data_IF_978836400717
#
_entry.id   IF_978836400717
#
_cell.length_a   1.000
_cell.length_b   1.000
_cell.length_c   1.000
_cell.angle_alpha   90.00
_cell.angle_beta   90.00
_cell.angle_gamma   90.00
#
_symmetry.space_group_name_H-M   'P 1'
#
loop_
_entity.id
_entity.type
_entity.pdbx_description
1 polymer ?
#
# COMPACT_ATOMS: atom_id res chain seq x y z
N UNK A 1 -58.71 -9.08 23.38
CA UNK A 1 -57.71 -9.73 23.04
C UNK A 1 -56.79 -9.52 21.46
N UNK A 2 -56.20 -8.29 21.13
CA UNK A 2 -55.58 -7.57 20.18
C UNK A 2 -54.51 -6.82 20.87
N UNK A 3 -53.41 -6.76 20.73
CA UNK A 3 -52.54 -6.11 20.57
C UNK A 3 -51.29 -7.08 19.79
N UNK A 4 -51.36 -7.27 18.04
CA UNK A 4 -50.43 -7.69 17.40
C UNK A 4 -50.31 -6.84 16.53
N UNK A 5 -49.22 -5.91 16.29
CA UNK A 5 -49.15 -4.88 15.69
C UNK A 5 -47.79 -3.93 16.10
N UNK A 6 -47.57 -3.18 17.32
CA UNK A 6 -46.41 -2.72 17.35
C UNK A 6 -44.94 -2.80 17.08
N UNK A 7 -44.45 -3.58 17.34
CA UNK A 7 -43.41 -4.68 17.25
C UNK A 7 -42.67 -4.34 16.23
N UNK A 8 -42.75 -4.65 14.88
CA UNK A 8 -42.56 -4.27 14.04
C UNK A 8 -41.55 -3.14 12.83
N UNK A 9 -41.82 -2.25 13.13
CA UNK A 9 -41.27 -0.74 12.51
C UNK A 9 -40.03 -0.63 12.88
N UNK A 10 -39.19 -0.88 14.20
CA UNK A 10 -38.21 -0.23 14.30
C UNK A 10 -37.16 -1.35 13.52
N UNK A 11 -37.18 -2.21 13.38
CA UNK A 11 -36.24 -3.41 12.49
C UNK A 11 -35.49 -2.72 11.17
N UNK A 12 -36.86 -1.77 10.59
CA UNK A 12 -36.57 -2.01 8.98
C UNK A 12 -35.59 -0.77 9.07
N UNK A 13 -35.24 -0.21 9.89
CA UNK A 13 -33.92 0.92 9.49
C UNK A 13 -32.60 0.76 10.02
N UNK A 14 -32.37 -0.84 9.64
CA UNK A 14 -30.89 -1.31 9.49
C UNK A 14 -30.81 -1.33 8.16
N UNK A 15 -31.54 -1.30 7.04
CA UNK A 15 -30.73 -1.08 5.97
C UNK A 15 -29.39 -0.71 5.42
N UNK A 16 -28.93 -1.42 5.63
CA UNK A 16 -27.07 -1.58 5.64
C UNK A 16 -26.34 -0.04 4.73
N UNK A 17 -25.76 0.47 5.33
CA UNK A 17 -25.19 1.79 4.00
C UNK A 17 -24.11 0.28 3.73
N UNK A 18 -24.18 0.05 2.42
CA UNK A 18 -23.87 -0.41 1.81
C UNK A 18 -22.68 0.88 0.78
N UNK A 19 -21.46 0.71 1.29
CA UNK A 19 -20.68 1.63 1.10
C UNK A 19 -19.82 1.57 -0.09
N UNK A 20 -20.06 2.29 -1.21
CA UNK A 20 -19.40 2.74 -2.40
C UNK A 20 -18.19 2.34 -2.11
N UNK A 21 -17.39 0.92 -2.60
CA UNK A 21 -15.88 1.01 -2.87
C UNK A 21 -15.40 2.50 -2.80
N UNK A 22 -13.93 2.84 -2.91
CA UNK A 22 -13.40 3.50 -3.05
C UNK A 22 -12.45 3.18 -4.19
N UNK A 23 -12.84 3.68 -5.58
CA UNK A 23 -11.89 2.88 -6.48
C UNK A 23 -10.83 4.13 -7.42
N UNK A 24 -10.37 4.69 -6.36
CA UNK A 24 -9.32 5.66 -6.31
C UNK A 24 -8.13 4.55 -7.03
N UNK A 25 -7.19 4.88 -7.57
CA UNK A 25 -5.69 4.47 -7.66
C UNK A 25 -4.91 4.20 -6.89
N UNK A 26 -4.50 5.41 -5.52
CA UNK A 26 -4.36 5.30 -4.08
C UNK A 26 -4.88 4.27 -3.63
N UNK A 27 -6.10 4.00 -3.41
CA UNK A 27 -6.62 2.77 -2.66
C UNK A 27 -6.48 1.65 -3.05
N UNK A 28 -6.28 1.60 -4.75
CA UNK A 28 -5.85 0.32 -4.93
C UNK A 28 -3.98 -0.25 -5.02
N UNK A 29 -3.59 0.84 -4.90
CA UNK A 29 -2.09 1.06 -4.80
C UNK A 29 -1.74 0.40 -3.14
N UNK A 30 -2.46 0.82 -2.74
CA UNK A 30 -2.42 0.51 -1.21
C UNK A 30 -2.80 -0.92 -0.77
N UNK A 31 -4.46 -1.52 -1.22
CA UNK A 31 -4.40 -3.12 -0.72
C UNK A 31 -3.41 -3.50 -1.54
N UNK A 32 -2.73 -3.21 -2.51
CA UNK A 32 -2.11 -4.56 -3.10
C UNK A 32 -0.75 -4.14 -2.62
N UNK A 33 -0.43 -3.30 -2.16
CA UNK A 33 0.69 -3.19 -0.85
C UNK A 33 0.83 -4.31 -0.16
N UNK A 34 -0.76 -4.13 0.51
CA UNK A 34 -0.96 -4.78 1.84
C UNK A 34 -1.30 -6.47 2.25
N UNK A 35 -1.20 -6.47 0.73
CA UNK A 35 -1.80 -8.20 -0.20
C UNK A 35 -3.02 -8.32 -0.25
N UNK A 36 -3.86 -7.73 -0.12
CA UNK A 36 -5.40 -7.42 -0.43
C UNK A 36 -5.73 -7.67 -1.87
N UNK A 37 -6.83 -8.47 -1.76
CA UNK A 37 -7.65 -8.60 -2.66
C UNK A 37 -8.01 -7.03 -3.43
N UNK A 38 -7.64 -7.16 -5.21
CA UNK A 38 -8.42 -6.06 -5.82
C UNK A 38 -9.94 -6.27 -5.45
N UNK A 39 -10.36 -4.43 -5.69
CA UNK A 39 -11.76 -4.92 -5.43
C UNK A 39 -12.74 -4.92 -6.50
N UNK A 40 -13.57 -6.17 -6.57
CA UNK A 40 -14.25 -6.97 -7.63
C UNK A 40 -14.90 -5.89 -8.81
N UNK A 41 -15.55 -4.48 -8.14
CA UNK A 41 -16.47 -3.69 -8.43
C UNK A 41 -15.43 -2.58 -8.79
N UNK A 42 -14.30 -2.38 -8.91
CA UNK A 42 -13.21 -1.48 -9.58
C UNK A 42 -12.67 -1.92 -10.71
N UNK A 43 -13.06 -1.91 -11.40
CA UNK A 43 -12.39 -2.18 -13.11
C UNK A 43 -11.59 -1.23 -13.68
N UNK A 44 -11.78 -0.25 -13.37
CA UNK A 44 -10.91 1.05 -13.48
C UNK A 44 -9.61 0.59 -14.06
N UNK A 45 -8.91 1.04 -14.99
CA UNK A 45 -8.02 0.66 -15.30
C UNK A 45 -6.66 1.13 -14.58
N UNK A 46 -6.85 2.32 -14.32
CA UNK A 46 -6.58 3.49 -12.87
C UNK A 46 -5.86 2.54 -11.96
N UNK A 47 -7.25 2.37 -10.97
CA UNK A 47 -7.28 1.75 -10.14
C UNK A 47 -6.29 0.29 -9.99
N UNK A 48 -6.48 -1.04 -11.17
CA UNK A 48 -5.93 -2.58 -11.59
C UNK A 48 -4.73 -1.76 -11.72
N UNK A 49 -4.07 -1.38 -12.50
CA UNK A 49 -2.82 -0.52 -12.31
C UNK A 49 -1.80 -0.51 -11.17
N UNK A 50 -2.83 0.67 -10.48
CA UNK A 50 -2.37 0.80 -9.44
C UNK A 50 -1.98 -0.03 -8.24
N UNK A 51 -3.22 -0.98 -8.07
CA UNK A 51 -2.68 -1.96 -7.37
C UNK A 51 -2.00 -3.33 -7.33
N UNK A 52 -1.68 -3.67 -9.02
CA UNK A 52 -0.79 -4.71 -9.46
C UNK A 52 0.91 -3.66 -8.82
N UNK A 53 0.94 -2.28 -8.98
CA UNK A 53 1.86 -1.81 -8.60
C UNK A 53 2.31 -2.45 -6.77
N UNK A 54 1.45 -1.86 -6.31
CA UNK A 54 1.65 -2.13 -5.19
C UNK A 54 1.66 -3.44 -4.60
N UNK A 55 1.31 -4.40 -5.38
CA UNK A 55 1.22 -6.00 -5.10
C UNK A 55 3.09 -6.07 -5.26
N UNK A 56 3.10 -5.71 -6.49
CA UNK A 56 4.52 -5.98 -6.63
C UNK A 56 5.55 -4.96 -5.60
N UNK A 57 5.42 -3.87 -5.06
CA UNK A 57 6.14 -3.34 -4.14
C UNK A 57 5.91 -4.54 -2.84
N UNK A 58 5.11 -4.18 -2.59
CA UNK A 58 4.46 -5.10 -1.31
C UNK A 58 5.27 -6.57 -1.17
N UNK A 59 5.04 -7.25 -1.91
CA UNK A 59 5.79 -8.38 -2.44
C UNK A 59 7.37 -8.34 -2.32
N UNK A 60 8.00 -7.10 -2.49
CA UNK A 60 9.40 -7.21 -2.32
C UNK A 60 10.02 -6.67 -1.37
N UNK A 61 8.94 -5.80 -0.83
CA UNK A 61 9.42 -5.25 0.82
C UNK A 61 9.44 -6.87 1.75
N UNK A 62 8.74 -7.71 1.31
CA UNK A 62 8.15 -8.62 2.62
C UNK A 62 9.51 -9.39 1.89
N UNK A 63 9.55 -9.71 1.27
CA UNK A 63 10.91 -10.37 0.87
C UNK A 63 12.06 -9.90 1.30
N UNK A 64 12.44 -8.34 0.95
CA UNK A 64 13.38 -8.17 1.66
C UNK A 64 13.30 -7.88 3.07
N UNK A 65 12.61 -8.01 3.74
CA UNK A 65 11.92 -8.10 5.17
C UNK A 65 12.42 -9.38 5.89
N UNK A 66 11.96 -10.48 4.77
CA UNK A 66 12.37 -12.21 5.69
C UNK A 66 13.79 -12.17 5.45
N UNK A 67 14.66 -11.65 4.43
CA UNK A 67 15.92 -11.80 4.20
C UNK A 67 16.73 -11.14 5.03
N UNK A 68 16.31 -9.73 5.36
CA UNK A 68 16.94 -9.04 6.51
C UNK A 68 16.42 -9.48 8.09
N UNK A 69 15.74 -10.34 8.25
CA UNK A 69 15.47 -10.59 9.56
C UNK A 69 16.55 -11.88 9.70
N UNK A 70 16.76 -12.44 8.65
CA UNK A 70 18.12 -13.93 9.17
C UNK A 70 19.22 -13.34 8.14
N UNK A 71 19.48 -11.99 8.30
CA UNK A 71 20.82 -11.27 7.55
C UNK A 71 22.18 -12.01 7.99
N UNK A 72 22.21 -12.56 8.87
CA UNK A 72 23.52 -13.29 9.67
C UNK A 72 23.76 -14.98 9.01
N UNK A 73 22.47 -15.38 8.19
CA UNK A 73 22.65 -16.93 8.05
C UNK A 73 22.41 -16.80 6.36
N UNK A 74 22.62 -15.59 6.24
CA UNK A 74 22.36 -16.15 4.29
C UNK A 74 23.43 -16.59 3.59
N UNK A 75 23.09 -17.48 2.83
CA UNK A 75 23.96 -18.08 1.63
C UNK A 75 23.95 -16.61 0.95
N UNK A 76 24.95 -16.92 -0.04
CA UNK A 76 25.72 -15.74 -1.35
C UNK A 76 24.52 -15.53 -2.17
N UNK A 77 24.02 -16.70 -2.42
CA UNK A 77 22.73 -15.94 -3.62
C UNK A 77 21.44 -15.08 -2.80
N UNK A 78 21.29 -15.57 -1.52
CA UNK A 78 20.34 -14.97 -0.47
C UNK A 78 21.06 -13.07 -0.80
N UNK A 79 22.27 -12.81 -0.08
CA UNK A 79 23.02 -11.95 0.09
C UNK A 79 22.66 -11.20 -1.03
N UNK A 80 23.15 -11.50 -2.34
CA UNK A 80 22.90 -10.79 -3.70
C UNK A 80 21.28 -10.42 -3.45
N UNK A 81 20.59 -11.21 -3.51
CA UNK A 81 19.00 -10.96 -3.93
C UNK A 81 18.81 -9.96 -3.00
N UNK A 82 19.12 -10.21 -1.87
CA UNK A 82 19.02 -8.80 -0.38
C UNK A 82 19.48 -7.08 -1.19
N UNK A 83 20.33 -6.96 -1.85
CA UNK A 83 20.88 -6.28 -2.57
C UNK A 83 20.29 -5.87 -3.36
N UNK A 84 20.20 -6.37 -4.01
CA UNK A 84 19.16 -6.42 -5.85
C UNK A 84 17.60 -5.64 -4.66
N UNK A 85 16.97 -6.20 -4.26
CA UNK A 85 15.54 -5.41 -3.63
C UNK A 85 15.95 -4.40 -2.50
N UNK A 86 17.47 -4.13 -2.09
CA UNK A 86 17.51 -2.74 -1.63
C UNK A 86 18.05 -2.11 -2.61
N UNK A 87 17.92 -2.28 -3.98
CA UNK A 87 18.24 -0.98 -5.15
C UNK A 87 17.19 -1.04 -5.87
N UNK A 88 16.16 -2.18 -6.30
CA UNK A 88 14.93 -2.34 -6.41
C UNK A 88 13.70 -1.55 -6.38
N UNK A 89 13.47 -1.47 -4.87
CA UNK A 89 12.09 -0.67 -4.08
C UNK A 89 12.10 0.20 -3.97
N UNK A 90 13.31 1.25 -3.67
CA UNK A 90 13.25 2.60 -4.05
C UNK A 90 13.35 2.93 -5.45
N UNK A 91 13.38 2.51 -6.25
CA UNK A 91 13.26 2.75 -7.78
C UNK A 91 11.66 2.69 -8.06
N UNK A 92 11.04 1.47 -7.28
CA UNK A 92 9.71 1.46 -7.24
C UNK A 92 8.98 2.66 -6.38
N UNK A 93 9.49 2.63 -5.74
CA UNK A 93 8.85 3.70 -4.45
C UNK A 93 9.07 5.10 -4.71
N UNK A 94 9.95 5.60 -6.00
CA UNK A 94 9.91 6.59 -6.78
C UNK A 94 8.90 6.12 -7.90
N UNK A 95 8.72 5.53 -8.29
CA UNK A 95 7.74 5.45 -9.39
C UNK A 95 6.26 5.55 -8.69
N UNK A 96 6.05 5.18 -7.98
CA UNK A 96 4.38 5.17 -7.20
C UNK A 96 4.46 6.65 -6.86
N UNK A 97 5.68 7.63 -6.50
CA UNK A 97 5.59 8.59 -6.08
C UNK A 97 4.73 9.64 -7.45
N UNK A 98 6.16 9.84 -8.70
CA UNK A 98 6.02 10.01 -9.57
C UNK A 98 4.16 10.13 -10.02
N UNK A 99 3.50 8.74 -10.28
CA UNK A 99 2.76 8.83 -9.81
C UNK A 99 1.28 8.95 -9.42
N UNK A 100 2.00 10.15 -8.27
CA UNK A 100 0.97 10.16 -7.09
C UNK A 100 0.45 9.47 -6.15
N UNK A 101 0.85 7.77 -6.04
CA UNK A 101 0.25 6.93 -5.51
C UNK A 101 1.09 6.82 -4.01
N UNK A 102 2.44 7.67 -3.55
CA UNK A 102 2.81 7.63 -2.31
C UNK A 102 3.04 8.78 -2.36
N UNK A 103 2.87 9.34 -0.85
CA UNK A 103 3.27 11.18 -0.41
C UNK A 103 4.97 11.23 -0.77
N UNK A 104 5.01 12.57 -0.78
CA UNK A 104 6.58 12.50 -1.39
C UNK A 104 7.73 12.52 0.12
N UNK A 105 8.90 11.94 -0.50
CA UNK A 105 9.74 11.58 0.28
C UNK A 105 10.12 12.52 1.64
N UNK A 106 9.87 12.58 2.72
CA UNK A 106 10.13 13.73 3.82
C UNK A 106 11.58 14.28 3.64
N UNK A 107 11.71 15.51 3.08
CA UNK A 107 12.69 15.98 3.51
C UNK A 107 13.45 16.22 4.66
N UNK A 108 13.65 15.35 5.80
CA UNK A 108 14.35 15.25 6.77
C UNK A 108 15.60 14.27 7.73
N UNK A 109 16.42 13.66 6.56
CA UNK A 109 16.97 12.49 7.33
C UNK A 109 18.53 13.21 6.45
N UNK A 110 18.80 13.66 5.77
CA UNK A 110 20.24 14.18 5.27
C UNK A 110 20.75 15.53 6.20
N UNK A 111 21.53 15.02 7.12
CA UNK A 111 22.74 16.03 7.13
C UNK A 111 22.85 17.19 6.07
N UNK A 112 22.22 18.14 5.65
CA UNK A 112 23.33 18.96 5.03
C UNK A 112 23.56 20.15 6.24
N UNK A 113 25.20 19.78 5.97
CA UNK A 113 26.09 20.62 6.81
C UNK A 113 26.22 21.43 5.25
N UNK A 114 25.40 22.77 4.94
CA UNK A 114 25.96 23.38 4.09
C UNK A 114 26.60 24.24 4.85
N UNK A 115 27.79 23.70 5.10
CA UNK A 115 29.29 25.15 5.20
C UNK A 115 29.02 26.22 4.37
N UNK A 116 28.58 27.15 5.17
CA UNK A 116 28.50 28.11 4.60
C UNK A 116 29.61 28.81 3.99
N UNK A 117 30.17 28.99 2.91
CA UNK A 117 31.13 29.84 2.23
C UNK A 117 30.99 31.44 1.98
N UNK A 118 30.71 31.81 3.37
CA UNK A 118 31.08 33.11 2.61
C UNK A 118 32.52 33.90 2.83
N UNK A 119 33.18 34.03 1.53
CA UNK A 119 33.66 34.90 1.10
C UNK A 119 34.02 35.54 -0.27
#
# INVERSE_FOLDING_TARGET
MTPCRLLIVCLALLAGCASVPDCSPGRGFELGRQGQRAHERCDQAGYQSAWQLGQTLGELEREREALQARATTLSASERMRLRVLQRDIPELETLARIEGLMPPAEPGSSDYNGASHKQ
#
